data_IF_601444616349
#
_entry.id   IF_601444616349
#
_cell.length_a   1.000
_cell.length_b   1.000
_cell.length_c   1.000
_cell.angle_alpha   90.00
_cell.angle_beta   90.00
_cell.angle_gamma   90.00
#
_symmetry.space_group_name_H-M   'P 1'
#
loop_
_entity.id
_entity.type
_entity.pdbx_description
1 polymer ?
#
# COMPACT_ATOMS: atom_id res chain seq x y z
N UNK A 1 -20.46 29.39 19.45
CA UNK A 1 -21.62 29.54 20.00
C UNK A 1 -23.15 29.09 19.40
N UNK A 2 -22.91 28.16 19.54
CA UNK A 2 -24.26 27.37 18.80
C UNK A 2 -24.96 27.22 19.96
N UNK A 3 -26.51 27.75 19.76
CA UNK A 3 -27.47 27.76 20.92
C UNK A 3 -28.19 26.71 20.60
N UNK A 4 -27.99 25.39 20.28
CA UNK A 4 -28.81 24.10 20.09
C UNK A 4 -28.50 23.17 20.02
N UNK A 5 -27.20 22.49 21.22
CA UNK A 5 -26.89 21.54 21.83
C UNK A 5 -26.58 20.79 20.39
N UNK A 6 -26.33 20.80 19.47
CA UNK A 6 -26.06 19.91 18.20
C UNK A 6 -23.74 19.53 18.71
N UNK A 7 -24.42 18.49 19.14
CA UNK A 7 -22.45 18.02 19.23
C UNK A 7 -22.04 17.88 17.55
N UNK A 8 -21.31 19.24 17.31
CA UNK A 8 -20.57 19.00 16.54
C UNK A 8 -19.80 17.95 17.15
N UNK A 9 -19.17 16.84 16.19
CA UNK A 9 -18.39 15.81 16.17
C UNK A 9 -16.97 16.42 15.43
N UNK A 10 -16.44 16.66 16.03
CA UNK A 10 -15.00 17.49 14.71
C UNK A 10 -14.77 15.97 14.01
N UNK A 11 -15.01 16.32 12.85
CA UNK A 11 -14.90 15.30 11.82
C UNK A 11 -13.15 15.12 12.21
N UNK A 12 -13.07 13.94 12.96
CA UNK A 12 -11.50 14.10 13.10
C UNK A 12 -11.11 13.42 11.56
N UNK A 13 -10.25 14.11 10.89
CA UNK A 13 -10.00 13.53 9.85
C UNK A 13 -10.11 12.51 9.01
N UNK A 14 -10.18 11.36 8.79
CA UNK A 14 -9.90 10.33 7.51
C UNK A 14 -8.85 10.55 6.92
N UNK A 15 -7.35 10.68 7.11
CA UNK A 15 -6.66 11.11 6.19
C UNK A 15 -6.33 9.93 5.55
N UNK A 16 -6.42 9.32 4.65
CA UNK A 16 -5.62 8.20 4.24
C UNK A 16 -4.55 8.79 3.68
N UNK A 17 -3.72 7.87 3.76
CA UNK A 17 -2.56 7.71 3.39
C UNK A 17 -1.28 9.33 4.11
N UNK A 18 -1.69 9.10 5.21
CA UNK A 18 -0.62 9.96 6.09
C UNK A 18 -0.44 9.22 7.41
N UNK A 19 0.90 8.70 6.94
CA UNK A 19 1.87 7.86 7.83
C UNK A 19 2.31 8.05 9.19
N UNK A 20 1.75 9.30 9.64
CA UNK A 20 1.93 9.77 10.92
C UNK A 20 1.44 9.23 12.21
N UNK A 21 -0.39 9.02 11.26
CA UNK A 21 -1.44 8.17 11.70
C UNK A 21 -1.45 6.50 11.66
N UNK A 22 -0.49 6.47 11.19
CA UNK A 22 0.21 4.72 11.22
C UNK A 22 0.19 3.87 12.52
N UNK A 23 -0.71 2.81 12.65
CA UNK A 23 -0.71 2.20 14.15
C UNK A 23 -0.16 0.31 13.18
N UNK A 24 0.34 -0.58 13.88
CA UNK A 24 0.69 -1.79 13.77
C UNK A 24 -0.51 -2.65 13.82
N UNK A 25 -1.36 -3.11 13.03
CA UNK A 25 -2.71 -3.56 13.25
C UNK A 25 -2.48 -4.96 13.67
N UNK A 26 -1.39 -5.61 14.42
CA UNK A 26 -0.77 -6.95 14.69
C UNK A 26 -0.66 -7.86 13.80
N UNK A 27 -1.33 -7.96 12.43
CA UNK A 27 -1.02 -8.66 11.20
C UNK A 27 0.25 -8.72 10.84
N UNK A 28 0.67 -9.93 10.78
CA UNK A 28 2.10 -10.12 10.39
C UNK A 28 2.18 -11.16 9.25
N UNK A 29 3.33 -11.47 8.34
CA UNK A 29 3.43 -12.85 7.87
C UNK A 29 5.16 -12.96 7.43
N UNK A 30 5.55 -14.14 8.57
CA UNK A 30 6.76 -14.64 7.73
C UNK A 30 7.05 -15.20 6.79
N UNK A 31 8.15 -14.51 6.08
CA UNK A 31 8.64 -14.54 4.68
C UNK A 31 9.89 -15.89 4.81
N UNK A 32 10.24 -15.66 5.71
CA UNK A 32 11.85 -16.46 5.93
C UNK A 32 12.01 -18.00 5.46
N UNK A 33 11.15 -18.55 5.74
CA UNK A 33 11.31 -19.61 4.98
C UNK A 33 10.92 -19.97 3.26
N UNK A 34 10.44 -18.61 2.57
CA UNK A 34 10.69 -18.67 1.37
C UNK A 34 12.16 -17.98 0.82
N UNK A 35 12.53 -16.60 1.76
CA UNK A 35 13.44 -15.76 1.59
C UNK A 35 13.80 -15.34 2.87
N UNK A 36 15.04 -15.41 2.88
CA UNK A 36 15.78 -14.07 4.03
C UNK A 36 16.29 -13.13 3.80
N UNK A 37 15.34 -12.65 2.66
CA UNK A 37 16.20 -11.36 2.54
C UNK A 37 15.13 -10.63 1.43
N UNK A 38 13.87 -10.58 1.95
CA UNK A 38 12.33 -10.20 0.97
C UNK A 38 12.84 -8.57 0.76
N UNK A 39 12.63 -8.10 -0.47
CA UNK A 39 12.60 -6.52 -0.57
C UNK A 39 10.99 -6.77 -1.29
N UNK A 40 10.98 -5.11 -1.81
CA UNK A 40 9.79 -5.59 -2.42
C UNK A 40 8.88 -6.01 -1.98
N UNK A 41 7.34 -5.16 -1.84
CA UNK A 41 6.32 -5.86 -1.55
C UNK A 41 4.86 -5.65 -2.30
N UNK A 42 4.12 -6.28 -3.23
CA UNK A 42 3.10 -5.84 -3.71
C UNK A 42 1.53 -6.99 -3.29
N UNK A 43 0.87 -5.87 -3.15
CA UNK A 43 -0.39 -6.47 -3.16
C UNK A 43 -1.21 -6.24 -4.33
N UNK A 44 -2.63 -7.62 -4.46
CA UNK A 44 -3.35 -7.62 -5.61
C UNK A 44 -4.30 -6.52 -6.12
N UNK A 45 -5.10 -5.92 -6.05
CA UNK A 45 -6.46 -5.03 -6.08
C UNK A 45 -7.26 -5.57 -5.37
N UNK A 46 -7.27 -6.53 -5.69
CA UNK A 46 -8.00 -7.09 -4.78
C UNK A 46 -8.25 -7.78 -3.61
N UNK A 47 -6.54 -7.82 -2.83
CA UNK A 47 -6.43 -8.09 -1.71
C UNK A 47 -6.35 -9.52 -1.63
N UNK A 48 -6.37 -10.35 -2.71
CA UNK A 48 -6.23 -11.56 -2.69
C UNK A 48 -4.92 -12.45 -2.69
N UNK A 49 -3.82 -11.54 -2.94
CA UNK A 49 -2.64 -12.10 -3.33
C UNK A 49 -1.54 -11.15 -2.88
N UNK A 50 -0.38 -11.41 -2.14
CA UNK A 50 0.57 -10.98 -1.95
C UNK A 50 2.06 -11.66 -2.79
N UNK A 51 3.00 -10.37 -3.21
CA UNK A 51 3.80 -10.72 -4.22
C UNK A 51 5.26 -10.18 -3.10
N UNK A 52 7.00 -11.04 -3.01
CA UNK A 52 7.67 -10.10 -2.61
C UNK A 52 8.65 -10.58 -3.53
N UNK A 53 9.90 -9.68 -4.09
CA UNK A 53 11.03 -10.24 -4.48
C UNK A 53 11.84 -10.71 -3.44
N UNK A 54 12.55 -12.35 -3.55
CA UNK A 54 13.42 -12.87 -3.19
C UNK A 54 14.59 -12.43 -3.31
N UNK A 55 15.57 -11.60 -2.41
CA UNK A 55 16.54 -11.80 -3.13
C UNK A 55 18.07 -12.65 -2.70
N UNK A 56 17.64 -13.74 -1.93
CA UNK A 56 18.51 -14.95 -1.70
C UNK A 56 18.44 -16.33 -3.24
N UNK A 57 16.40 -15.79 -2.73
CA UNK A 57 16.23 -17.20 -4.15
C UNK A 57 16.19 -16.25 -5.21
N UNK A 58 16.91 -15.53 -5.66
CA UNK A 58 16.63 -14.62 -6.93
C UNK A 58 15.28 -14.93 -7.68
N UNK A 59 14.20 -14.76 -7.25
CA UNK A 59 12.64 -15.26 -7.20
C UNK A 59 11.90 -14.21 -6.86
N UNK A 60 10.44 -14.30 -7.51
CA UNK A 60 8.98 -13.59 -6.94
C UNK A 60 8.30 -14.75 -6.24
N UNK A 61 8.19 -14.28 -4.92
CA UNK A 61 7.39 -14.84 -4.39
C UNK A 61 5.75 -14.70 -3.90
N UNK A 62 4.98 -15.89 -4.42
CA UNK A 62 3.43 -15.59 -4.29
C UNK A 62 2.82 -16.59 -3.32
N UNK A 63 1.77 -15.60 -2.51
CA UNK A 63 1.17 -15.75 -1.48
C UNK A 63 -0.29 -15.48 -1.61
N UNK A 64 -1.57 -16.39 -1.34
CA UNK A 64 -3.22 -16.33 -1.22
C UNK A 64 -3.53 -15.67 0.22
N UNK A 65 -3.89 -14.66 -0.13
CA UNK A 65 -4.80 -14.14 1.39
C UNK A 65 -5.99 -14.91 1.19
N UNK A 66 -6.58 -15.40 2.18
CA UNK A 66 -7.72 -16.10 2.30
C UNK A 66 -8.73 -15.12 2.73
N UNK A 67 -8.68 -14.20 4.13
CA UNK A 67 -9.16 -13.12 3.66
C UNK A 67 -8.71 -11.78 2.60
N UNK A 68 -8.92 -11.25 2.10
CA UNK A 68 -8.64 -10.02 1.26
C UNK A 68 -7.98 -8.89 2.23
N UNK A 69 -6.92 -8.63 1.72
CA UNK A 69 -5.83 -7.56 2.33
C UNK A 69 -5.58 -7.55 3.69
N UNK A 70 -5.71 -8.95 4.50
CA UNK A 70 -5.42 -9.95 5.59
C UNK A 70 -3.96 -10.34 5.77
N UNK A 71 -2.75 -9.81 5.44
CA UNK A 71 -1.25 -10.18 5.34
C UNK A 71 -1.04 -11.85 6.48
N UNK A 72 -1.68 -11.32 7.73
CA UNK A 72 -2.11 -12.43 8.72
C UNK A 72 -2.66 -13.97 8.07
N UNK A 73 -3.55 -13.79 7.17
CA UNK A 73 -3.70 -15.56 6.50
C UNK A 73 -3.17 -15.82 5.69
N UNK A 74 -2.27 -15.19 5.19
CA UNK A 74 -0.84 -15.53 4.02
C UNK A 74 -0.53 -17.07 4.01
N UNK A 75 -1.19 -17.69 2.60
CA UNK A 75 -0.42 -19.06 2.24
C UNK A 75 0.54 -18.86 1.29
N UNK A 76 1.82 -19.60 1.23
CA UNK A 76 2.59 -19.73 0.05
C UNK A 76 2.12 -20.64 -0.61
N UNK A 77 2.13 -19.98 -2.17
CA UNK A 77 1.39 -20.88 -3.21
C UNK A 77 2.86 -21.50 -4.23
N UNK A 78 3.22 -20.48 -5.15
CA UNK A 78 4.32 -20.56 -6.08
C UNK A 78 5.39 -19.44 -6.04
N UNK A 79 6.48 -19.62 -6.61
CA UNK A 79 7.75 -18.83 -6.43
C UNK A 79 7.91 -18.49 -8.50
N UNK A 80 8.48 -17.74 -9.10
CA UNK A 80 9.04 -17.76 -9.92
C UNK A 80 10.39 -17.05 -10.27
N UNK A 81 11.81 -18.25 -10.74
CA UNK A 81 12.64 -17.33 -10.51
C UNK A 81 13.38 -16.36 -12.06
N UNK A 82 13.97 -15.75 -11.62
CA UNK A 82 14.16 -14.56 -12.18
C UNK A 82 16.00 -14.53 -12.54
N UNK A 83 16.69 -15.52 -11.85
CA UNK A 83 18.43 -15.29 -12.03
C UNK A 83 18.56 -15.62 -13.11
N UNK A 84 18.11 -15.71 -14.26
CA UNK A 84 18.21 -15.93 -15.50
C UNK A 84 18.90 -14.61 -16.42
N UNK A 85 17.83 -13.80 -15.46
CA UNK A 85 17.85 -12.02 -15.50
C UNK A 85 18.86 -11.25 -14.68
N UNK A 86 18.91 -11.45 -13.71
CA UNK A 86 19.38 -11.02 -12.38
C UNK A 86 19.44 -11.76 -11.00
N UNK A 87 20.11 -11.46 -10.62
CA UNK A 87 21.06 -12.42 -9.06
C UNK A 87 21.06 -11.12 -7.78
N UNK A 88 19.96 -10.22 -7.88
CA UNK A 88 20.09 -9.27 -6.91
C UNK A 88 18.98 -8.34 -6.98
N UNK A 89 17.98 -8.83 -7.21
CA UNK A 89 16.48 -8.29 -7.32
C UNK A 89 16.29 -7.09 -5.97
N UNK A 90 15.35 -6.14 -6.20
CA UNK A 90 15.08 -5.29 -4.96
C UNK A 90 13.49 -5.39 -5.33
N UNK A 91 12.74 -5.02 -6.16
CA UNK A 91 11.89 -5.10 -6.58
C UNK A 91 10.48 -5.41 -7.23
N UNK A 92 9.03 -5.81 -6.65
CA UNK A 92 7.95 -6.03 -8.13
C UNK A 92 7.04 -4.89 -7.82
N UNK A 93 6.60 -5.25 -9.17
CA UNK A 93 5.20 -4.51 -9.12
C UNK A 93 4.56 -5.26 -10.40
N UNK A 94 3.11 -5.27 -10.55
CA UNK A 94 2.22 -5.44 -11.72
C UNK A 94 1.92 -4.35 -12.25
N UNK A 95 1.28 -4.72 -13.58
CA UNK A 95 0.04 -3.51 -14.24
C UNK A 95 -1.14 -4.01 -13.40
N UNK A 96 -2.05 -3.13 -13.79
CA UNK A 96 -3.55 -2.88 -13.15
C UNK A 96 -4.46 -4.64 -13.51
N UNK A 97 -4.01 -5.22 -14.30
CA UNK A 97 -4.64 -6.63 -13.97
C UNK A 97 -4.22 -7.77 -13.87
N UNK A 98 -3.26 -7.13 -13.65
CA UNK A 98 -1.46 -8.83 -13.74
C UNK A 98 -1.28 -9.40 -14.76
N UNK A 99 -1.76 -8.92 -15.88
CA UNK A 99 -1.02 -9.26 -16.94
C UNK A 99 0.46 -9.19 -17.26
N UNK A 100 0.85 -7.97 -16.30
CA UNK A 100 2.05 -8.15 -16.77
C UNK A 100 2.72 -7.86 -15.48
N UNK A 101 4.15 -8.71 -15.09
CA UNK A 101 5.00 -8.45 -13.80
C UNK A 101 6.36 -7.62 -14.50
N UNK A 102 6.66 -6.72 -13.14
CA UNK A 102 8.29 -5.95 -13.75
C UNK A 102 8.69 -6.17 -12.42
N UNK A 103 10.19 -6.41 -12.19
CA UNK A 103 11.17 -6.89 -11.65
C UNK A 103 12.39 -5.81 -11.90
N UNK A 104 12.47 -5.18 -11.06
CA UNK A 104 13.83 -4.08 -10.70
C UNK A 104 15.28 -5.05 -10.26
N UNK A 105 16.60 -4.81 -10.76
CA UNK A 105 17.61 -5.67 -10.27
C UNK A 105 18.60 -5.10 -10.83
N UNK A 106 19.58 -5.14 -9.50
CA UNK A 106 20.80 -4.33 -9.35
C UNK A 106 22.17 -4.63 -9.76
N UNK A 107 22.45 -6.34 -10.04
CA UNK A 107 23.38 -6.75 -10.67
C UNK A 107 23.56 -6.54 -11.82
N UNK A 108 22.56 -6.36 -12.77
CA UNK A 108 22.70 -6.18 -14.20
C UNK A 108 22.24 -4.32 -14.68
N UNK A 109 21.66 -3.69 -13.64
CA UNK A 109 21.03 -2.35 -13.53
C UNK A 109 19.74 -2.50 -14.80
N UNK A 110 18.71 -3.36 -14.26
CA UNK A 110 18.00 -3.36 -15.37
C UNK A 110 16.29 -3.29 -14.51
N UNK A 111 15.17 -2.77 -15.02
CA UNK A 111 13.87 -3.22 -14.83
C UNK A 111 13.43 -4.37 -15.86
N UNK A 112 13.23 -5.75 -15.51
CA UNK A 112 12.36 -6.14 -16.16
C UNK A 112 10.99 -6.69 -16.72
N UNK A 113 10.41 -7.01 -17.92
CA UNK A 113 9.11 -7.33 -17.64
C UNK A 113 8.69 -8.32 -18.29
N UNK A 114 7.81 -8.62 -17.48
CA UNK A 114 7.29 -10.24 -18.14
C UNK A 114 5.81 -10.75 -18.27
N UNK A 115 5.32 -10.95 -19.02
CA UNK A 115 4.43 -11.52 -19.37
C UNK A 115 3.81 -12.79 -18.59
N UNK A 116 2.53 -12.35 -17.99
CA UNK A 116 1.83 -13.41 -17.28
C UNK A 116 0.25 -14.12 -18.31
N UNK A 117 0.67 -15.32 -18.51
CA UNK A 117 -0.56 -15.72 -19.35
C UNK A 117 -1.86 -15.97 -18.53
N UNK A 118 -1.90 -16.37 -16.99
CA UNK A 118 -2.74 -15.94 -15.68
C UNK A 118 -2.68 -14.80 -15.31
N UNK A 119 -3.73 -13.67 -14.86
CA UNK A 119 -3.34 -12.62 -14.73
C UNK A 119 -3.18 -13.07 -12.35
N UNK A 120 -1.82 -12.44 -12.49
CA UNK A 120 -1.12 -12.66 -10.87
C UNK A 120 -1.07 -13.93 -11.07
N UNK A 121 -0.53 -14.64 -11.41
CA UNK A 121 -0.02 -16.15 -11.33
C UNK A 121 1.44 -15.99 -11.61
N UNK A 122 2.53 -16.04 -10.71
CA UNK A 122 3.89 -15.65 -11.22
C UNK A 122 4.41 -17.29 -11.55
N UNK A 123 3.35 -18.23 -11.70
CA UNK A 123 4.79 -19.52 -12.04
C UNK A 123 4.43 -19.20 -13.77
N UNK A 124 3.19 -18.26 -14.35
CA UNK A 124 3.11 -18.36 -16.10
C UNK A 124 3.82 -17.37 -16.59
N UNK A 125 4.39 -16.66 -15.83
CA UNK A 125 5.52 -15.44 -16.01
C UNK A 125 6.29 -16.01 -17.37
N UNK A 126 6.74 -15.05 -17.95
CA UNK A 126 7.62 -15.41 -19.13
C UNK A 126 8.24 -13.80 -19.34
N UNK A 127 9.82 -13.94 -19.41
CA UNK A 127 10.17 -12.27 -19.76
C UNK A 127 10.23 -12.13 -21.24
N UNK A 128 9.96 -10.98 -21.41
CA UNK A 128 9.66 -9.96 -22.71
C UNK A 128 10.69 -9.12 -22.94
N UNK A 129 11.04 -8.05 -22.49
CA UNK A 129 11.79 -7.23 -22.63
C UNK A 129 12.48 -6.25 -20.95
N UNK A 130 12.97 -5.53 -21.27
CA UNK A 130 13.99 -4.49 -19.86
C UNK A 130 14.11 -3.35 -20.84
N UNK A 131 14.39 -2.44 -19.82
CA UNK A 131 15.11 -0.99 -19.24
C UNK A 131 16.30 -1.15 -18.42
N UNK A 132 17.04 -0.15 -19.25
CA UNK A 132 18.36 0.24 -18.26
C UNK A 132 18.38 1.45 -17.55
N UNK A 133 18.01 1.55 -16.35
CA UNK A 133 18.36 2.68 -15.48
C UNK A 133 19.10 2.19 -14.93
N UNK A 134 19.43 3.76 -14.10
CA UNK A 134 20.57 3.59 -13.19
C UNK A 134 20.38 3.07 -11.89
N UNK A 135 20.91 1.89 -11.89
CA UNK A 135 20.73 1.06 -10.56
C UNK A 135 19.46 1.04 -9.67
N UNK A 136 18.40 0.06 -10.26
CA UNK A 136 17.02 0.59 -9.63
C UNK A 136 16.99 -0.27 -7.99
N UNK A 137 16.72 0.43 -7.56
CA UNK A 137 16.31 -0.06 -6.53
C UNK A 137 14.88 -0.27 -6.07
N UNK A 138 13.97 -0.15 -5.25
CA UNK A 138 12.40 -0.22 -5.50
C UNK A 138 11.71 0.71 -6.75
N UNK A 139 10.58 -0.14 -7.21
CA UNK A 139 10.07 0.61 -8.49
C UNK A 139 8.55 0.85 -7.97
N UNK A 140 7.98 1.63 -8.67
CA UNK A 140 6.33 1.70 -8.54
C UNK A 140 5.50 2.37 -10.09
N UNK A 141 4.32 1.89 -10.31
CA UNK A 141 3.80 2.61 -11.51
C UNK A 141 2.71 3.55 -11.34
N UNK A 142 2.59 4.77 -11.86
CA UNK A 142 0.98 5.17 -11.61
C UNK A 142 -0.10 4.02 -12.23
N UNK A 143 -0.89 4.01 -11.92
CA UNK A 143 -2.23 3.35 -12.30
C UNK A 143 -2.57 3.39 -13.79
N UNK A 144 -2.32 4.56 -14.61
CA UNK A 144 -2.08 4.33 -15.93
C UNK A 144 -0.94 3.77 -16.78
N UNK A 145 0.27 3.27 -15.82
CA UNK A 145 1.44 2.79 -16.20
C UNK A 145 2.23 3.76 -16.92
N UNK A 146 1.61 5.09 -17.20
CA UNK A 146 2.64 5.84 -18.21
C UNK A 146 3.74 6.68 -17.38
N UNK A 147 3.81 6.56 -15.78
CA UNK A 147 4.94 6.92 -15.23
C UNK A 147 5.40 5.50 -14.39
N UNK A 148 6.87 5.50 -14.45
CA UNK A 148 7.40 4.32 -13.46
C UNK A 148 8.67 5.43 -12.57
N UNK A 149 8.50 4.84 -10.97
CA UNK A 149 9.20 5.59 -10.27
C UNK A 149 10.47 4.07 -9.71
N UNK A 150 11.52 5.05 -9.90
CA UNK A 150 12.61 4.19 -9.56
C UNK A 150 13.48 4.79 -8.10
N UNK A 151 13.82 4.20 -7.71
CA UNK A 151 14.53 4.03 -6.45
C UNK A 151 16.77 4.38 -7.30
N UNK A 152 17.24 5.10 -7.18
CA UNK A 152 18.68 5.38 -7.46
C UNK A 152 19.28 5.76 -6.39
N UNK A 153 20.30 5.57 -5.89
CA UNK A 153 21.41 6.44 -4.93
C UNK A 153 20.28 6.51 -3.70
N UNK A 154 20.16 7.55 -3.52
CA UNK A 154 19.44 9.08 -3.21
C UNK A 154 18.53 9.53 -3.93
N UNK A 155 18.00 9.19 -4.83
CA UNK A 155 17.18 9.80 -5.64
C UNK A 155 16.16 8.67 -5.77
N UNK A 156 14.68 9.45 -6.21
CA UNK A 156 13.58 9.17 -6.66
C UNK A 156 13.72 9.80 -7.97
N UNK A 157 13.48 8.67 -9.32
CA UNK A 157 13.35 8.68 -10.37
C UNK A 157 12.21 8.98 -11.13
N UNK A 158 12.03 9.44 -11.81
CA UNK A 158 10.49 9.29 -12.48
C UNK A 158 10.95 9.07 -14.11
N UNK A 159 10.22 8.13 -14.76
CA UNK A 159 10.36 7.29 -16.45
C UNK A 159 8.75 7.65 -16.70
N UNK A 160 8.91 8.86 -17.85
CA UNK A 160 7.46 8.46 -18.39
C UNK A 160 7.75 7.69 -19.29
N UNK A 161 6.71 7.04 -19.52
CA UNK A 161 6.14 5.81 -20.64
C UNK A 161 5.26 6.59 -21.58
N UNK A 162 5.59 6.14 -22.94
CA UNK A 162 4.77 6.91 -24.56
C UNK A 162 3.58 5.74 -24.43
N UNK A 163 3.90 4.17 -23.77
CA UNK A 163 3.09 3.68 -23.72
C UNK A 163 3.07 2.90 -22.35
N UNK A 164 1.58 3.23 -21.65
CA UNK A 164 1.21 2.18 -20.60
C UNK A 164 1.80 1.20 -20.04
N UNK A 165 3.16 0.79 -18.91
CA UNK A 165 3.12 -0.34 -18.71
C UNK A 165 4.24 -1.47 -19.81
N UNK A 166 4.76 -0.37 -20.86
CA UNK A 166 6.02 -0.53 -21.83
C UNK A 166 7.10 0.00 -21.66
N UNK A 167 7.85 -1.03 -20.36
CA UNK A 167 9.51 -0.92 -20.35
C UNK A 167 10.19 -0.10 -21.03
N UNK A 168 9.98 -0.75 -22.67
CA UNK A 168 10.58 -0.15 -23.48
C UNK A 168 10.33 1.16 -23.95
N UNK A 169 9.37 2.15 -24.06
CA UNK A 169 9.25 3.07 -24.32
C UNK A 169 9.27 3.87 -23.23
N UNK A 170 10.18 3.81 -21.98
CA UNK A 170 10.60 4.46 -20.92
C UNK A 170 11.66 5.89 -21.56
N UNK A 171 11.06 6.54 -20.84
CA UNK A 171 12.16 7.92 -20.77
C UNK A 171 12.38 8.52 -19.46
N UNK A 172 13.68 8.63 -19.06
CA UNK A 172 13.71 9.58 -17.71
C UNK A 172 13.46 10.78 -17.99
N UNK A 173 12.41 11.40 -17.17
CA UNK A 173 12.19 12.39 -16.54
C UNK A 173 12.39 13.33 -15.74
N UNK A 174 11.68 13.59 -14.40
CA UNK A 174 12.50 14.30 -13.10
C UNK A 174 13.05 13.66 -12.41
N UNK A 175 13.42 14.32 -11.17
CA UNK A 175 14.03 13.24 -10.20
C UNK A 175 14.57 14.40 -8.79
N UNK A 176 14.00 13.71 -7.95
CA UNK A 176 14.05 14.44 -6.28
C UNK A 176 15.02 13.59 -5.51
N UNK A 177 15.60 14.47 -4.69
CA UNK A 177 16.46 13.80 -4.07
C UNK A 177 15.79 13.96 -2.34
N UNK A 178 16.08 12.42 -1.61
CA UNK A 178 15.78 12.00 -0.57
C UNK A 178 16.86 11.73 0.85
N UNK A 179 17.96 12.42 -0.13
CA UNK A 179 19.02 12.29 1.33
C UNK A 179 19.00 13.32 2.33
N UNK A 180 17.86 14.45 2.25
CA UNK A 180 17.84 14.91 3.43
C UNK A 180 16.94 14.22 5.21
N UNK A 181 16.58 13.08 4.24
CA UNK A 181 15.50 12.30 5.42
C UNK A 181 16.41 10.55 5.37
N UNK A 182 16.66 10.63 4.17
CA UNK A 182 17.56 9.10 4.42
C UNK A 182 18.20 8.43 3.49
N UNK A 183 19.48 8.32 3.55
CA UNK A 183 20.96 7.96 2.89
C UNK A 183 20.49 6.48 2.54
N UNK A 184 19.90 5.75 2.89
CA UNK A 184 19.95 4.74 1.67
C UNK A 184 18.61 4.12 1.88
N UNK A 185 17.58 5.14 1.15
CA UNK A 185 16.19 4.37 0.38
C UNK A 185 16.43 2.80 -0.44
N UNK A 186 15.12 2.07 -0.19
CA UNK A 186 14.73 1.22 -0.60
C UNK A 186 13.99 0.87 -1.38
N UNK A 187 12.78 1.78 -1.65
CA UNK A 187 11.44 1.50 -2.06
C UNK A 187 10.46 2.87 -1.81
N UNK A 188 9.94 2.96 -3.07
CA UNK A 188 8.86 4.35 -3.38
C UNK A 188 7.88 3.38 -4.02
N UNK A 189 6.67 4.19 -2.85
CA UNK A 189 5.36 4.02 -4.07
C UNK A 189 4.60 5.70 -3.81
N UNK A 190 3.48 5.29 -4.80
CA UNK A 190 2.76 6.97 -4.74
C UNK A 190 1.19 6.80 -4.30
N UNK A 191 0.47 7.40 -4.07
CA UNK A 191 -1.42 7.18 -4.02
C UNK A 191 -1.47 7.39 -5.26
N UNK A 192 -2.30 6.96 -5.56
CA UNK A 192 -3.34 6.64 -7.42
C UNK A 192 -3.24 8.12 -7.41
N UNK A 193 -3.76 9.42 -6.58
CA UNK A 193 -3.75 10.80 -7.28
C UNK A 193 -2.44 10.90 -7.91
N UNK A 194 -1.20 10.00 -7.59
CA UNK A 194 -0.06 10.65 -7.49
C UNK A 194 -0.22 12.52 -6.86
N UNK A 195 -0.37 12.47 -5.48
CA UNK A 195 -0.18 13.53 -4.89
C UNK A 195 0.58 13.44 -3.94
N UNK A 196 0.59 12.70 -3.31
CA UNK A 196 1.81 12.04 -2.67
C UNK A 196 2.77 10.68 -2.48
N UNK A 197 3.72 10.85 -2.09
CA UNK A 197 5.03 9.81 -2.35
C UNK A 197 5.43 9.29 -1.17
N UNK A 198 5.67 8.27 -0.93
CA UNK A 198 5.90 7.39 0.16
C UNK A 198 7.44 6.71 -0.23
N UNK A 199 8.45 6.80 0.60
CA UNK A 199 10.13 6.02 0.49
C UNK A 199 10.45 5.54 1.85
N UNK A 200 10.69 4.39 1.44
CA UNK A 200 10.91 3.60 2.72
C UNK A 200 12.66 3.91 3.06
N UNK A 201 12.97 4.19 4.20
CA UNK A 201 14.08 4.24 4.40
C UNK A 201 15.16 3.20 5.41
N UNK A 202 16.24 2.37 4.60
CA UNK A 202 16.90 1.62 5.96
C UNK A 202 17.83 2.32 6.83
N UNK A 203 18.53 3.56 6.66
CA UNK A 203 19.08 3.85 7.94
C UNK A 203 18.36 4.57 8.93
N UNK A 204 17.41 5.13 8.52
CA UNK A 204 16.05 5.88 9.43
C UNK A 204 15.23 4.68 10.30
N UNK A 205 14.85 3.72 9.53
CA UNK A 205 13.99 2.22 9.72
C UNK A 205 12.83 2.81 9.88
N UNK A 206 12.38 4.00 9.12
CA UNK A 206 10.80 4.75 8.27
C UNK A 206 10.13 4.59 7.13
N UNK A 207 9.07 5.00 7.27
CA UNK A 207 8.74 5.51 5.90
C UNK A 207 8.29 7.01 5.72
N UNK A 208 9.25 7.39 4.79
CA UNK A 208 8.89 9.28 5.03
C UNK A 208 7.99 9.47 3.95
N UNK A 209 7.24 10.59 4.13
CA UNK A 209 5.96 11.04 3.16
C UNK A 209 6.33 12.19 2.63
N UNK A 210 6.15 12.56 1.75
CA UNK A 210 6.11 13.81 0.87
C UNK A 210 4.55 14.10 0.06
N UNK A 211 4.41 15.39 -0.15
CA UNK A 211 3.66 16.23 -1.11
C UNK A 211 4.18 16.44 -2.14
N UNK A 212 3.20 15.92 -2.99
CA UNK A 212 3.73 16.87 -4.88
C UNK A 212 2.69 17.60 -5.00
N UNK A 213 2.97 18.96 -5.33
CA UNK A 213 2.42 20.28 -5.24
C UNK A 213 2.24 19.69 -7.03
N UNK A 214 2.14 19.22 -8.12
CA UNK A 214 1.95 18.46 -8.95
C UNK A 214 1.74 17.56 -9.60
N UNK A 215 0.71 16.46 -9.40
CA UNK A 215 0.40 15.30 -9.54
C UNK A 215 1.17 14.54 -10.07
N UNK A 216 2.02 13.37 -10.03
CA UNK A 216 3.49 12.46 -10.77
C UNK A 216 4.38 13.53 -10.61
N UNK A 217 4.68 14.37 -10.61
CA UNK A 217 6.04 15.05 -10.88
C UNK A 217 6.70 15.13 -9.26
N UNK A 218 7.60 14.48 -9.29
CA UNK A 218 8.24 14.10 -8.17
C UNK A 218 9.48 15.73 -8.09
N UNK A 219 9.49 16.42 -8.78
CA UNK A 219 10.19 17.33 -8.58
C UNK A 219 9.75 18.61 -7.97
N UNK A 220 8.38 18.53 -7.49
CA UNK A 220 7.80 19.54 -6.72
C UNK A 220 7.73 18.32 -5.47
N UNK A 221 8.56 17.48 -5.22
CA UNK A 221 8.27 17.25 -4.16
C UNK A 221 8.47 17.66 -2.72
N UNK A 222 7.72 17.60 -1.40
CA UNK A 222 8.44 18.32 -0.09
C UNK A 222 8.04 17.64 1.27
N UNK A 223 8.66 17.28 1.91
CA UNK A 223 8.63 16.28 3.05
C UNK A 223 7.26 16.79 4.23
N UNK A 224 7.02 16.07 4.44
CA UNK A 224 5.62 16.07 5.22
C UNK A 224 6.26 15.82 6.58
N UNK A 225 6.64 14.24 7.05
CA UNK A 225 6.46 13.68 7.80
C UNK A 225 6.71 11.91 7.44
N UNK A 226 7.60 11.43 8.66
CA UNK A 226 7.67 10.08 9.18
C UNK A 226 7.27 9.12 9.78
N UNK A 227 7.36 7.92 9.53
CA UNK A 227 6.79 7.28 10.19
C UNK A 227 7.67 5.64 10.90
N UNK A 228 8.31 6.19 12.09
CA UNK A 228 9.08 4.39 12.19
C UNK A 228 8.56 3.28 12.25
N UNK A 229 9.35 1.95 11.78
CA UNK A 229 8.78 0.69 12.03
C UNK A 229 9.65 -0.04 12.77
N UNK A 230 10.20 0.63 13.78
CA UNK A 230 11.33 0.06 14.37
C UNK A 230 10.83 -1.04 15.35
N UNK A 231 10.08 -0.60 15.84
CA UNK A 231 9.06 -1.99 17.30
C UNK A 231 8.56 -2.82 16.35
N UNK A 232 8.92 -3.49 14.80
CA UNK A 232 8.15 -3.92 14.46
C UNK A 232 9.53 -4.75 13.84
N UNK A 233 10.39 -3.79 13.22
CA UNK A 233 11.84 -4.45 11.95
C UNK A 233 12.81 -3.40 11.73
N UNK A 234 13.80 -3.04 11.59
CA UNK A 234 14.80 -2.04 11.66
C UNK A 234 15.36 -1.59 9.92
N UNK A 235 14.54 -2.48 8.70
CA UNK A 235 15.16 -2.59 7.48
C UNK A 235 13.62 -2.84 6.93
N UNK A 236 13.05 -1.40 6.82
CA UNK A 236 12.58 -1.66 5.82
C UNK A 236 13.13 -1.64 4.16
N UNK A 237 12.43 -2.98 3.31
CA UNK A 237 13.24 -3.05 2.50
C UNK A 237 12.10 -2.76 0.93
N UNK A 238 10.54 -2.71 1.31
CA UNK A 238 9.60 -2.39 0.92
C UNK A 238 8.13 -1.73 1.43
N UNK A 239 7.59 -0.67 0.40
CA UNK A 239 6.59 -0.17 0.99
C UNK A 239 5.24 -0.44 0.26
N UNK A 240 4.15 -0.58 0.33
CA UNK A 240 2.61 -0.71 -0.28
C UNK A 240 1.86 -0.28 0.65
N UNK A 241 0.91 0.58 -0.13
CA UNK A 241 -0.30 0.89 0.30
C UNK A 241 -1.55 0.70 -0.54
N UNK A 242 -2.84 0.07 0.17
CA UNK A 242 -3.75 -0.17 -0.62
C UNK A 242 -4.28 1.30 -1.53
N UNK A 243 -5.03 1.01 -2.20
CA UNK A 243 -5.83 2.27 -3.20
C UNK A 243 -6.48 3.31 -2.49
N UNK A 244 -7.19 2.89 -1.41
CA UNK A 244 -7.80 4.20 -0.25
C UNK A 244 -7.26 4.57 0.22
N UNK A 245 -5.37 3.91 0.89
CA UNK A 245 -4.62 4.33 1.69
C UNK A 245 -4.68 4.17 3.06
N UNK A 246 -5.91 3.11 3.44
CA UNK A 246 -5.94 3.08 4.63
C UNK A 246 -5.60 1.87 5.34
N UNK A 247 -4.54 1.39 4.28
CA UNK A 247 -3.90 0.24 4.95
C UNK A 247 -2.09 -0.02 4.22
N UNK A 248 -1.19 0.27 5.17
CA UNK A 248 0.33 0.14 4.37
C UNK A 248 0.47 -0.88 5.09
N UNK A 249 1.47 -1.76 4.11
CA UNK A 249 2.47 -2.78 4.27
C UNK A 249 3.88 -2.72 4.32
N UNK A 250 4.86 -3.27 4.91
CA UNK A 250 5.88 -2.80 4.85
C UNK A 250 6.56 -3.90 5.35
N UNK A 251 7.72 -4.69 3.98
CA UNK A 251 8.54 -5.91 4.37
C UNK A 251 10.10 -5.38 4.68
N UNK A 252 10.12 -6.15 6.16
CA UNK A 252 11.83 -5.71 6.86
C UNK A 252 12.30 -6.74 6.63
N UNK A 253 13.43 -6.82 5.76
CA UNK A 253 14.53 -7.93 5.66
C UNK A 253 15.24 -8.20 7.11
N UNK A 254 15.17 -7.49 8.49
CA UNK A 254 15.89 -7.74 9.18
C UNK A 254 14.61 -9.16 10.32
N UNK A 255 13.30 -9.10 9.61
CA UNK A 255 12.86 -9.96 10.77
C UNK A 255 12.13 -10.63 9.23
N UNK A 256 12.71 -10.89 8.52
CA UNK A 256 12.19 -11.72 7.25
C UNK A 256 10.26 -11.96 7.45
N UNK A 257 9.93 -10.35 7.22
CA UNK A 257 8.50 -10.14 7.43
C UNK A 257 7.87 -9.11 6.84
N UNK A 258 6.38 -9.49 6.53
CA UNK A 258 5.56 -8.38 5.81
C UNK A 258 4.91 -7.98 7.06
N UNK A 259 4.84 -6.97 7.24
CA UNK A 259 4.10 -5.92 8.57
C UNK A 259 2.82 -5.57 8.08
N UNK A 260 1.79 -5.07 8.35
CA UNK A 260 0.22 -4.57 7.91
C UNK A 260 -0.28 -3.60 9.04
N UNK A 261 -0.20 -2.24 8.41
CA UNK A 261 -0.18 -1.34 9.69
C UNK A 261 -1.89 -0.68 8.82
N UNK A 262 -2.56 -0.03 10.12
CA UNK A 262 -3.72 0.94 9.56
C UNK A 262 -3.27 2.28 9.54
N UNK A 263 -3.37 2.68 8.36
CA UNK A 263 -3.25 4.39 7.99
C UNK A 263 -4.58 5.74 8.41
N UNK A 264 -4.71 6.46 8.78
CA UNK A 264 -5.78 7.25 8.71
C UNK A 264 -7.04 6.96 9.73
N UNK A 265 -6.54 6.19 10.92
CA UNK A 265 -7.33 5.71 11.80
C UNK A 265 -7.26 6.82 13.09
N UNK A 266 -7.47 8.04 13.32
CA UNK A 266 -7.57 8.93 14.40
C UNK A 266 -8.82 8.78 15.13
N UNK A 267 -9.89 7.88 14.89
CA UNK A 267 -11.23 7.90 15.31
C UNK A 267 -11.84 6.66 16.01
N UNK A 268 -11.14 5.28 15.33
CA UNK A 268 -11.79 4.04 16.22
C UNK A 268 -10.80 4.18 17.29
N UNK A 269 -11.69 3.78 18.70
CA UNK A 269 -11.25 3.23 20.10
C UNK A 269 -10.64 2.12 20.07
N UNK A 270 -9.41 1.65 20.21
CA UNK A 270 -8.73 0.42 21.16
C UNK A 270 -10.11 -0.75 20.91
N UNK A 271 -10.52 -1.61 20.00
CA UNK A 271 -11.05 -2.42 20.29
C UNK A 271 -12.76 -2.24 19.10
N UNK A 272 -12.60 -1.55 18.15
CA UNK A 272 -13.58 -1.40 16.96
C UNK A 272 -12.56 -2.30 15.76
N UNK A 273 -13.67 -3.68 15.86
CA UNK A 273 -13.41 -3.90 14.13
C UNK A 273 -14.15 -3.46 12.93
N UNK A 274 -13.98 -3.09 12.28
CA UNK A 274 -14.66 -2.56 11.02
C UNK A 274 -15.19 -4.09 10.47
N UNK A 275 -16.35 -3.44 10.03
CA UNK A 275 -17.73 -4.72 9.99
C UNK A 275 -17.82 -4.51 8.46
N UNK A 276 -16.71 -5.09 7.59
CA UNK A 276 -16.68 -5.42 5.91
C UNK A 276 -17.78 -5.39 6.16
N UNK A 277 -18.72 -5.09 5.25
CA UNK A 277 -20.34 -4.61 4.86
C UNK A 277 -19.70 -5.58 3.09
N UNK A 278 -20.45 -6.17 3.10
CA UNK A 278 -19.96 -7.18 1.35
C UNK A 278 -20.38 -6.28 0.55
N UNK A 279 -20.05 -5.86 -0.56
CA UNK A 279 -20.77 -5.04 -1.46
C UNK A 279 -22.37 -5.42 -2.06
N UNK A 280 -23.16 -4.46 -1.47
CA UNK A 280 -23.96 -3.99 -2.89
C UNK A 280 -23.68 -2.86 -3.46
N UNK A 281 -23.35 -2.86 -5.05
CA UNK A 281 -23.70 -2.00 -5.62
C UNK A 281 -24.91 -1.25 -5.89
N UNK A 282 -25.94 -1.40 -5.26
CA UNK A 282 -27.02 -0.96 -5.54
C UNK A 282 -28.15 -0.03 -4.38
N UNK A 283 -27.98 1.19 -4.90
CA UNK A 283 -27.70 2.38 -4.07
C UNK A 283 -29.35 2.12 -3.96
N UNK A 284 -30.51 1.76 -4.21
CA UNK A 284 -31.42 1.22 -4.71
C UNK A 284 -32.38 0.80 -2.84
N UNK A 285 -31.62 0.01 -2.42
CA UNK A 285 -32.21 -0.85 -1.32
C UNK A 285 -32.08 -0.40 0.13
N UNK A 286 -31.58 0.58 0.06
CA UNK A 286 -31.39 1.46 1.97
C UNK A 286 -32.61 2.08 2.27
N UNK A 287 -33.99 1.18 1.81
CA UNK A 287 -35.56 2.16 2.37
C UNK A 287 -35.30 1.75 4.21
N UNK A 288 -35.43 0.68 4.67
CA UNK A 288 -35.40 0.51 5.80
C UNK A 288 -34.39 -0.38 6.28
N UNK A 289 -33.60 0.41 7.34
CA UNK A 289 -32.59 -0.44 8.12
C UNK A 289 -33.63 -0.87 9.92
N UNK A 290 -34.20 -2.00 9.60
CA UNK A 290 -35.06 -2.40 10.67
C UNK A 290 -34.77 -2.64 12.27
N UNK A 291 -33.22 -2.89 11.88
CA UNK A 291 -32.49 -3.26 13.27
C UNK A 291 -31.37 -3.68 12.87
N UNK A 292 -30.27 -2.88 14.07
CA UNK A 292 -29.18 -3.06 14.29
C UNK A 292 -28.91 -3.39 15.88
N UNK A 293 -28.27 -4.67 15.94
CA UNK A 293 -27.99 -5.00 17.33
C UNK A 293 -26.30 -5.09 17.41
N UNK A 294 -26.47 -5.18 18.99
CA UNK A 294 -24.77 -4.39 19.41
C UNK A 294 -24.57 -5.21 20.50
N UNK A 295 -23.94 -6.45 20.60
CA UNK A 295 -23.59 -7.06 21.63
C UNK A 295 -22.49 -6.15 22.46
N UNK A 296 -23.01 -4.95 23.43
CA UNK A 296 -22.25 -4.55 24.46
C UNK A 296 -21.56 -5.45 25.35
N UNK A 297 -19.84 -5.49 25.31
CA UNK A 297 -19.49 -6.21 26.22
C UNK A 297 -19.21 -5.15 27.43
N UNK A 298 -19.58 -5.41 28.85
CA UNK A 298 -19.51 -4.91 29.94
C UNK A 298 -18.38 -3.41 29.97
N UNK A 299 -18.60 -2.37 30.09
CA UNK A 299 -17.81 -1.12 29.91
C UNK A 299 -18.39 0.12 29.55
N UNK A 300 -18.45 1.18 30.24
CA UNK A 300 -18.99 2.59 29.98
C UNK A 300 -19.09 3.61 28.99
N UNK A 301 -18.81 2.60 28.04
CA UNK A 301 -19.06 3.41 26.53
C UNK A 301 -19.99 3.58 25.81
N UNK A 302 -20.73 4.48 24.95
CA UNK A 302 -21.85 4.80 24.14
C UNK A 302 -21.06 4.37 22.38
N UNK A 303 -22.10 3.53 22.32
CA UNK A 303 -21.74 2.47 20.77
C UNK A 303 -22.34 3.35 19.67
N UNK A 304 -21.63 3.93 18.69
CA UNK A 304 -21.82 4.99 17.95
C UNK A 304 -21.57 3.81 16.32
N UNK A 305 -23.05 4.64 15.37
CA UNK A 305 -22.72 3.57 14.10
C UNK A 305 -22.89 5.22 13.12
N UNK A 306 -21.71 4.31 12.17
CA UNK A 306 -22.05 5.23 10.84
C UNK A 306 -22.15 4.76 9.59
N UNK A 307 -23.17 5.47 9.07
CA UNK A 307 -23.85 5.01 7.60
C UNK A 307 -23.03 6.06 6.54
N UNK A 308 -22.60 5.14 5.35
CA UNK A 308 -22.13 6.39 4.15
C UNK A 308 -23.40 5.75 2.86
N UNK A 309 -23.51 6.82 2.86
CA UNK A 309 -24.51 6.58 1.15
C UNK A 309 -24.14 7.18 0.01
N UNK A 310 -23.04 7.11 -0.02
CA UNK A 310 -22.12 8.35 -1.66
C UNK A 310 -20.74 7.77 -1.45
N UNK A 311 -20.37 6.22 -1.52
CA UNK A 311 -18.96 4.85 -1.19
C UNK A 311 -18.09 6.07 -0.42
N UNK A 312 -18.34 6.17 1.18
CA UNK A 312 -17.29 6.52 2.26
C UNK A 312 -16.63 7.88 2.04
N UNK A 313 -17.74 8.61 0.95
CA UNK A 313 -17.05 10.34 0.57
C UNK A 313 -17.54 10.87 2.27
N UNK A 314 -18.61 10.85 2.57
CA UNK A 314 -19.49 11.25 3.71
C UNK A 314 -19.65 10.14 4.87
N UNK A 315 -20.08 10.10 6.05
CA UNK A 315 -20.50 9.07 6.98
C UNK A 315 -21.22 10.16 8.15
N UNK A 316 -22.41 9.57 7.96
CA UNK A 316 -23.47 10.00 9.01
C UNK A 316 -23.84 9.04 9.97
N UNK A 317 -23.46 9.45 11.96
CA UNK A 317 -23.31 8.68 12.52
C UNK A 317 -24.93 8.64 13.44
N UNK A 318 -25.11 7.64 13.67
CA UNK A 318 -26.65 7.05 14.10
C UNK A 318 -26.41 7.07 15.86
N UNK A 319 -27.33 7.48 16.38
CA UNK A 319 -26.63 7.69 17.89
C UNK A 319 -28.05 7.06 18.45
N UNK A 320 -27.57 5.72 19.26
CA UNK A 320 -28.70 4.50 19.99
C UNK A 320 -28.80 4.99 21.43
N UNK A 321 -28.73 6.45 21.61
CA UNK A 321 -28.98 6.68 23.07
C UNK A 321 -30.20 6.30 23.85
N UNK A 322 -31.11 7.23 23.07
CA UNK A 322 -32.39 7.61 23.15
C UNK A 322 -33.65 6.65 22.64
N UNK A 323 -33.24 5.87 22.03
CA UNK A 323 -34.50 4.47 21.63
C UNK A 323 -34.84 5.45 20.22
N UNK A 324 -35.05 6.37 20.18
CA UNK A 324 -35.70 7.10 18.88
C UNK A 324 -35.06 7.52 17.58
N UNK A 325 -35.22 7.15 16.60
CA UNK A 325 -34.68 6.63 15.68
C UNK A 325 -34.59 8.61 14.65
N UNK A 326 -33.50 8.98 14.96
CA UNK A 326 -33.62 10.25 13.95
C UNK A 326 -32.37 10.32 13.35
N UNK A 327 -32.39 9.97 12.07
CA UNK A 327 -31.26 10.37 10.66
C UNK A 327 -31.15 11.33 10.67
N UNK A 328 -30.39 12.06 11.11
CA UNK A 328 -30.44 13.72 10.72
C UNK A 328 -29.22 13.38 9.20
N UNK A 329 -30.06 14.22 8.25
CA UNK A 329 -29.31 14.31 6.98
C UNK A 329 -28.15 15.41 6.67
#
# INVERSE_FOLDING_TARGET
NTTDGDLELSQGQINPFDVSTSVYSTKSLSVGSQDTTPWGVYISPDGTKLFFAGNVGDDINEYTLSTPFDVSTGVFVDSFSVASQDTAIRGVAFNTDGSKMFVSGTQNAKVYEYALSTNFDVSTATYTQMMAPASPYGLHFSPDGTHMYIISGTNVIDYGLTTGFDVSTASQGNLFSVASQESVPSAVTLNPAGTKMFVAGIVGGDINEYTLSTPFDVATASFVDSFSISAQGTSPYGVFFTSDGFIMYVVSASTDTVYQYNVGSSLVPSGYQPVHTTNSTDSTYWTDINSMTANQAAGDGNVYYAISTDDRTTWSVIDNTSGERDIVR
#
